data_IF_271801630984
#
_entry.id   IF_271801630984
#
_cell.length_a   1.000
_cell.length_b   1.000
_cell.length_c   1.000
_cell.angle_alpha   90.00
_cell.angle_beta   90.00
_cell.angle_gamma   90.00
#
_symmetry.space_group_name_H-M   'P 1'
#
loop_
_entity.id
_entity.type
_entity.pdbx_description
1 polymer ?
#
# COMPACT_ATOMS: atom_id res chain seq x y z
N UNK A 1 12.85 6.59 2.81
CA UNK A 1 12.43 5.56 2.95
C UNK A 1 12.70 4.23 2.17
N UNK A 2 12.77 3.40 2.63
CA UNK A 2 13.05 1.77 2.14
C UNK A 2 12.74 2.07 0.81
N UNK A 3 11.61 2.56 0.41
CA UNK A 3 10.71 1.99 -0.67
C UNK A 3 11.27 3.26 -1.52
N UNK A 4 11.62 4.31 -1.05
CA UNK A 4 11.27 5.89 -1.78
C UNK A 4 11.79 6.79 -0.72
N UNK A 5 11.05 8.16 -1.74
CA UNK A 5 11.35 9.39 -1.17
C UNK A 5 9.86 10.17 -1.21
N UNK A 6 9.61 10.38 -0.14
CA UNK A 6 8.48 11.20 0.15
C UNK A 6 8.81 12.76 0.06
N UNK A 7 8.25 13.68 -0.73
CA UNK A 7 8.29 14.93 -0.94
C UNK A 7 6.97 15.79 0.43
N UNK A 8 7.18 16.14 1.43
CA UNK A 8 6.19 17.18 1.97
C UNK A 8 5.73 18.09 2.21
N UNK A 9 4.92 18.73 2.47
CA UNK A 9 3.39 17.83 2.89
C UNK A 9 2.66 16.64 2.17
N UNK A 10 2.35 15.52 2.31
CA UNK A 10 1.96 14.61 1.29
C UNK A 10 0.48 14.33 1.56
N UNK A 11 -0.40 13.41 0.98
CA UNK A 11 -1.66 13.23 1.24
C UNK A 11 -1.65 11.71 1.24
N UNK A 12 -1.62 10.86 2.34
CA UNK A 12 -1.35 9.58 2.23
C UNK A 12 -2.76 8.76 2.36
N UNK A 13 -3.18 8.07 0.62
CA UNK A 13 -4.40 7.29 0.53
C UNK A 13 -4.90 6.32 0.96
N UNK A 14 -5.67 6.17 1.80
CA UNK A 14 -6.08 4.55 2.32
C UNK A 14 -6.27 3.74 1.79
N UNK A 15 -5.45 2.39 2.41
CA UNK A 15 -5.40 1.32 1.66
C UNK A 15 -5.31 0.40 3.16
N UNK A 16 -6.70 0.63 3.38
CA UNK A 16 -7.11 -0.45 5.02
C UNK A 16 -6.69 -1.93 4.40
N UNK A 17 -6.71 -2.74 3.33
CA UNK A 17 -6.75 -4.05 3.55
C UNK A 17 -5.81 -4.09 2.16
N UNK A 18 -4.86 -3.30 2.29
CA UNK A 18 -3.88 -2.89 0.94
C UNK A 18 -4.05 -2.32 -0.80
N UNK A 19 -5.57 -2.12 -0.55
CA UNK A 19 -6.05 -1.24 -1.58
C UNK A 19 -6.81 -0.22 -1.33
N UNK A 20 -6.60 0.88 -1.95
CA UNK A 20 -7.56 2.08 -2.14
C UNK A 20 -8.66 1.87 -2.73
N UNK A 21 -9.80 2.36 -1.73
CA UNK A 21 -11.55 1.94 -2.46
C UNK A 21 -11.31 2.49 -3.83
N UNK A 22 -11.52 1.38 -4.88
CA UNK A 22 -12.30 1.97 -6.07
C UNK A 22 -11.17 2.58 -6.95
N UNK A 23 -9.67 2.16 -6.77
CA UNK A 23 -8.23 3.12 -6.69
C UNK A 23 -7.53 1.84 -7.19
N UNK A 24 -6.75 1.66 -8.75
CA UNK A 24 -5.57 0.65 -8.71
C UNK A 24 -4.74 1.08 -8.29
N UNK A 25 -3.48 0.52 -7.69
CA UNK A 25 -1.83 0.99 -7.66
C UNK A 25 -1.60 1.72 -9.06
N UNK A 26 -2.00 2.09 -10.02
CA UNK A 26 -1.86 2.47 -11.06
C UNK A 26 -2.24 3.58 -11.54
N UNK A 27 -3.35 3.58 -11.02
CA UNK A 27 -4.59 4.59 -10.76
C UNK A 27 -3.82 5.80 -9.45
N UNK A 28 -3.25 5.09 -8.80
CA UNK A 28 -2.52 6.19 -7.18
C UNK A 28 -1.06 6.85 -8.17
N UNK A 29 -0.44 6.27 -8.98
CA UNK A 29 0.68 6.56 -9.71
C UNK A 29 0.62 7.56 -10.47
N UNK A 30 -0.59 7.53 -11.44
CA UNK A 30 -1.39 8.55 -12.37
C UNK A 30 -1.55 9.87 -11.91
N UNK A 31 -2.07 9.36 -10.73
CA UNK A 31 -2.62 10.86 -9.72
C UNK A 31 -1.51 11.53 -8.45
N UNK A 32 -0.02 10.85 -8.70
CA UNK A 32 1.34 11.59 -7.99
C UNK A 32 1.35 10.70 -6.40
N UNK A 33 0.60 10.42 -6.34
CA UNK A 33 0.49 9.35 -4.67
C UNK A 33 2.13 9.07 -4.66
N UNK A 34 2.62 9.60 -3.50
CA UNK A 34 4.07 9.14 -3.22
C UNK A 34 4.16 7.60 -2.02
N UNK A 35 3.05 7.82 -1.17
CA UNK A 35 2.43 6.52 -0.27
C UNK A 35 1.44 6.65 -0.17
N UNK A 36 1.41 5.23 0.40
CA UNK A 36 -0.06 4.25 0.75
C UNK A 36 -0.10 4.14 2.26
N UNK A 37 -0.94 4.81 3.00
CA UNK A 37 -1.19 4.04 3.88
C UNK A 37 -2.29 2.61 4.20
N UNK A 38 -1.42 1.89 4.87
CA UNK A 38 -1.99 0.31 5.12
C UNK A 38 -2.74 0.24 6.71
N UNK A 39 -3.52 -0.75 6.94
CA UNK A 39 -3.84 -1.07 8.38
C UNK A 39 -3.29 -2.09 9.08
N UNK A 40 -2.44 -2.53 9.69
CA UNK A 40 -1.76 -4.36 9.92
C UNK A 40 -2.85 -4.72 10.70
N UNK A 41 -3.55 -4.11 11.53
CA UNK A 41 -4.32 -5.27 12.43
C UNK A 41 -5.68 -5.20 11.47
N UNK A 42 -6.26 -4.63 10.52
CA UNK A 42 -7.29 -5.35 9.06
C UNK A 42 -6.78 -6.26 8.04
N UNK A 43 -5.05 -5.81 7.85
CA UNK A 43 -4.25 -6.87 6.86
C UNK A 43 -4.12 -8.20 8.00
N UNK A 44 -3.87 -8.20 9.31
CA UNK A 44 -3.94 -9.29 9.93
C UNK A 44 -5.02 -10.29 10.00
N UNK A 45 -6.30 -9.59 9.85
CA UNK A 45 -7.28 -9.92 10.31
C UNK A 45 -7.87 -10.41 8.89
N UNK A 46 -7.15 -10.13 7.90
CA UNK A 46 -8.09 -10.41 6.24
C UNK A 46 -7.30 -9.31 5.25
N UNK A 47 -5.99 -10.52 4.20
CA UNK A 47 -6.35 -11.89 4.19
C UNK A 47 -5.67 -12.50 5.25
N UNK A 48 -4.92 -12.11 6.24
CA UNK A 48 -3.91 -12.76 7.28
C UNK A 48 -2.60 -12.68 6.75
N UNK A 49 -1.54 -13.13 7.54
CA UNK A 49 -0.13 -12.75 7.40
C UNK A 49 0.45 -14.03 6.40
N UNK A 50 -0.07 -15.24 6.41
CA UNK A 50 0.05 -16.64 5.95
C UNK A 50 -0.03 -16.33 4.54
N UNK A 51 -1.30 -15.38 4.11
CA UNK A 51 -1.53 -15.31 2.20
C UNK A 51 -0.31 -14.14 1.96
N UNK A 52 -0.05 -12.40 2.94
CA UNK A 52 0.74 -11.35 2.55
C UNK A 52 2.72 -11.88 2.22
N UNK A 53 2.55 -13.13 3.10
CA UNK A 53 3.45 -14.12 2.99
C UNK A 53 4.10 -14.94 1.77
N UNK A 54 3.01 -15.27 1.06
CA UNK A 54 2.65 -15.94 0.28
C UNK A 54 2.71 -15.34 -1.11
N UNK A 55 2.60 -14.16 -0.92
CA UNK A 55 2.60 -13.09 -1.76
C UNK A 55 4.48 -12.51 -2.25
N UNK A 56 5.16 -12.52 -1.33
CA UNK A 56 6.67 -12.29 -0.84
C UNK A 56 6.05 -10.84 -0.22
N UNK A 57 5.28 -10.55 0.71
CA UNK A 57 5.19 -9.50 1.40
C UNK A 57 4.43 -8.44 1.04
N UNK A 58 4.06 -7.14 1.70
CA UNK A 58 2.72 -6.61 1.57
C UNK A 58 3.09 -5.88 0.24
N UNK A 59 4.18 -5.24 -0.42
CA UNK A 59 4.58 -4.57 -1.30
C UNK A 59 4.03 -4.95 -3.14
N UNK A 60 4.28 -6.54 -2.59
CA UNK A 60 4.02 -7.54 -3.72
C UNK A 60 2.60 -7.72 -4.05
N UNK A 61 1.91 -7.52 -2.70
CA UNK A 61 0.79 -8.40 -2.31
C UNK A 61 -0.51 -6.85 -2.84
N UNK A 62 -0.27 -5.83 -2.46
CA UNK A 62 -0.51 -4.44 -3.05
C UNK A 62 -0.41 -4.31 -4.33
N UNK A 63 0.75 -4.71 -5.07
CA UNK A 63 1.34 -4.14 -6.08
C UNK A 63 1.72 -2.77 -6.34
N UNK A 64 1.85 -2.06 -5.15
CA UNK A 64 2.29 -0.88 -4.93
C UNK A 64 3.90 -0.81 -4.63
N UNK A 65 4.77 -0.87 -5.19
CA UNK A 65 6.18 0.04 -5.09
C UNK A 65 6.77 1.06 -4.39
N UNK A 66 6.00 1.95 -3.88
CA UNK A 66 6.70 3.00 -3.18
C UNK A 66 6.07 2.90 -1.53
N UNK A 67 6.69 3.71 -0.95
CA UNK A 67 6.64 3.37 0.63
C UNK A 67 4.85 3.37 1.17
N UNK A 68 5.23 2.81 2.37
CA UNK A 68 3.62 2.59 3.15
C UNK A 68 3.79 2.72 4.59
#
# INVERSE_FOLDING_TARGET
LAHGVIDTPAFMPVGTYGTVKAMTPRDLRELGAQICLGNTFHLWLRPGLDVIAAHGGLHRFMGWDGPI
#
